data_IF_439629914438
#
_entry.id   IF_439629914438
#
_cell.length_a   1.000
_cell.length_b   1.000
_cell.length_c   1.000
_cell.angle_alpha   90.00
_cell.angle_beta   90.00
_cell.angle_gamma   90.00
#
_symmetry.space_group_name_H-M   'P 1'
#
loop_
_entity.id
_entity.type
_entity.pdbx_description
1 polymer ?
#
# COMPACT_ATOMS: atom_id res chain seq x y z
N UNK A 1 -8.71 -33.48 -7.51
CA UNK A 1 -7.55 -32.78 -6.46
C UNK A 1 -7.04 -31.40 -7.84
N UNK A 2 -7.09 -30.34 -7.03
CA UNK A 2 -6.30 -28.98 -7.78
C UNK A 2 -4.62 -29.30 -7.17
N UNK A 3 -4.09 -29.72 -8.74
CA UNK A 3 -2.57 -29.65 -8.68
C UNK A 3 -2.10 -27.94 -7.70
N UNK A 4 -1.62 -28.05 -6.61
CA UNK A 4 -1.09 -26.79 -5.96
C UNK A 4 0.07 -26.73 -6.94
N UNK A 5 -0.41 -25.28 -7.54
CA UNK A 5 0.66 -24.35 -8.44
C UNK A 5 1.53 -23.86 -7.35
N UNK A 6 2.78 -24.18 -7.84
CA UNK A 6 4.28 -23.46 -6.95
C UNK A 6 4.13 -22.17 -7.58
N UNK A 7 4.49 -20.97 -7.00
CA UNK A 7 4.24 -19.73 -7.16
C UNK A 7 5.58 -19.24 -6.14
N UNK A 8 6.65 -18.44 -7.15
CA UNK A 8 7.77 -18.17 -6.43
C UNK A 8 7.29 -16.45 -6.47
N UNK A 9 8.04 -15.96 -5.87
CA UNK A 9 7.65 -14.30 -5.21
C UNK A 9 9.17 -14.00 -4.89
N UNK A 10 9.52 -13.01 -6.18
CA UNK A 10 10.47 -12.58 -6.31
C UNK A 10 11.59 -10.97 -6.36
N UNK A 11 12.47 -10.33 -5.96
CA UNK A 11 12.46 -9.13 -6.49
C UNK A 11 12.66 -9.35 -8.04
N UNK A 12 11.82 -8.14 -8.95
CA UNK A 12 12.09 -8.09 -9.83
C UNK A 12 13.31 -7.29 -10.84
N UNK A 13 13.52 -7.71 -12.02
CA UNK A 13 14.50 -7.01 -12.81
C UNK A 13 14.70 -6.69 -13.88
N UNK A 14 15.58 -6.73 -14.91
CA UNK A 14 15.49 -6.49 -16.16
C UNK A 14 14.16 -7.42 -16.72
N UNK A 15 15.32 -9.02 -16.97
CA UNK A 15 14.56 -10.06 -16.97
C UNK A 15 13.06 -10.33 -17.01
N UNK A 16 12.37 -9.67 -16.35
CA UNK A 16 11.37 -9.76 -16.03
C UNK A 16 10.29 -8.49 -16.95
N UNK A 17 11.12 -7.63 -17.50
CA UNK A 17 10.40 -6.75 -18.08
C UNK A 17 9.43 -6.92 -19.26
N UNK A 18 9.43 -8.07 -20.14
CA UNK A 18 8.43 -8.42 -20.95
C UNK A 18 6.93 -9.06 -20.10
N UNK A 19 6.73 -9.20 -18.92
CA UNK A 19 5.33 -8.67 -18.29
C UNK A 19 4.73 -7.62 -18.61
N UNK A 20 5.90 -6.21 -18.25
CA UNK A 20 4.81 -4.85 -18.21
C UNK A 20 3.93 -4.54 -18.60
N UNK A 21 3.37 -5.39 -19.63
CA UNK A 21 2.10 -4.76 -20.70
C UNK A 21 1.10 -5.70 -19.38
N UNK A 22 1.43 -7.03 -19.68
CA UNK A 22 0.13 -7.75 -18.75
C UNK A 22 -0.08 -7.19 -18.35
N UNK A 23 0.64 -7.08 -17.07
CA UNK A 23 0.96 -6.16 -15.54
C UNK A 23 0.23 -4.70 -15.61
N UNK A 24 0.17 -3.88 -16.58
CA UNK A 24 -0.73 -2.68 -16.97
C UNK A 24 -1.83 -2.66 -17.36
N UNK A 25 -2.20 -4.20 -18.24
CA UNK A 25 -3.72 -4.15 -18.61
C UNK A 25 -4.36 -4.69 -17.67
N UNK A 26 -3.90 -5.96 -16.70
CA UNK A 26 -4.66 -6.31 -15.59
C UNK A 26 -4.72 -5.32 -14.82
N UNK A 27 -3.91 -4.48 -14.14
CA UNK A 27 -4.32 -3.28 -13.61
C UNK A 27 -5.46 -2.78 -13.86
N UNK A 28 -5.40 -2.49 -15.22
CA UNK A 28 -6.78 -1.30 -15.69
C UNK A 28 -8.29 -2.67 -15.13
N UNK A 29 -8.03 -3.57 -15.84
CA UNK A 29 -9.03 -4.67 -15.96
C UNK A 29 -9.51 -4.53 -14.64
N UNK A 30 -8.94 -5.04 -13.89
CA UNK A 30 -9.30 -5.28 -12.36
C UNK A 30 -9.79 -3.65 -11.47
N UNK A 31 -8.88 -2.38 -12.11
CA UNK A 31 -9.79 -1.09 -11.83
C UNK A 31 -11.61 -1.04 -12.16
N UNK A 32 -11.53 -1.27 -13.01
CA UNK A 32 -12.52 -1.33 -13.69
C UNK A 32 -13.50 -1.93 -13.46
N UNK A 33 -13.32 -3.04 -13.15
CA UNK A 33 -14.32 -4.19 -12.97
C UNK A 33 -14.85 -3.93 -10.94
N UNK A 34 -13.79 -3.52 -10.40
CA UNK A 34 -14.13 -3.09 -9.06
C UNK A 34 -14.76 -1.56 -8.79
N UNK A 35 -14.87 -0.75 -9.99
CA UNK A 35 -15.08 0.46 -10.10
C UNK A 35 -14.52 1.60 -8.98
N UNK A 36 -12.76 0.93 -8.66
CA UNK A 36 -12.31 1.69 -7.27
C UNK A 36 -10.81 2.07 -8.58
N UNK A 37 -10.55 3.22 -7.98
CA UNK A 37 -9.52 3.53 -8.81
C UNK A 37 -7.48 2.90 -8.68
N UNK A 38 -7.00 2.24 -9.36
CA UNK A 38 -5.64 2.24 -9.47
C UNK A 38 -5.31 2.83 -10.46
N UNK A 39 -3.97 4.15 -10.24
CA UNK A 39 -3.02 5.11 -10.44
C UNK A 39 -2.99 3.68 -12.02
N UNK A 40 -3.20 4.82 -13.20
CA UNK A 40 -3.11 4.28 -14.50
C UNK A 40 -1.36 4.71 -14.85
N UNK A 41 -0.84 3.15 -15.07
CA UNK A 41 0.52 3.39 -15.27
C UNK A 41 0.69 2.85 -16.85
N UNK A 42 1.88 3.23 -17.19
CA UNK A 42 2.51 2.67 -18.83
C UNK A 42 3.32 1.67 -18.50
N UNK A 43 3.64 0.72 -19.51
CA UNK A 43 4.57 -0.76 -19.37
C UNK A 43 5.78 -0.13 -18.83
N UNK A 44 6.13 0.68 -19.54
CA UNK A 44 7.66 1.91 -19.48
C UNK A 44 8.01 2.13 -18.02
N UNK A 45 6.82 2.77 -17.47
CA UNK A 45 6.91 3.05 -16.15
C UNK A 45 7.38 2.10 -15.08
N UNK A 46 6.35 0.93 -15.67
CA UNK A 46 6.32 -0.82 -14.87
C UNK A 46 8.35 -1.31 -15.17
N UNK A 47 8.70 -1.06 -16.17
CA UNK A 47 9.47 -1.56 -16.76
C UNK A 47 11.22 -0.84 -15.83
N UNK A 48 11.19 0.31 -15.86
CA UNK A 48 11.52 1.18 -15.44
C UNK A 48 11.58 0.70 -13.48
N UNK A 49 10.60 0.76 -12.94
CA UNK A 49 10.85 0.08 -11.49
C UNK A 49 11.62 -1.78 -10.95
N UNK A 50 11.06 -2.30 -12.19
CA UNK A 50 12.01 -3.54 -12.24
C UNK A 50 13.27 -3.08 -12.50
N UNK A 51 13.97 -2.74 -13.57
CA UNK A 51 15.23 -2.33 -13.75
C UNK A 51 15.92 -1.81 -12.26
N UNK A 52 15.17 -0.59 -11.89
CA UNK A 52 15.69 -0.16 -10.44
C UNK A 52 15.79 -1.26 -9.43
N UNK A 53 15.16 -2.12 -9.62
CA UNK A 53 14.99 -3.03 -8.37
C UNK A 53 14.02 -2.71 -7.00
N UNK A 54 13.20 -1.85 -7.77
CA UNK A 54 11.98 -1.27 -7.21
C UNK A 54 10.92 -2.22 -7.20
N UNK A 55 10.53 -3.44 -7.42
CA UNK A 55 9.41 -4.05 -8.12
C UNK A 55 9.90 -5.58 -7.51
N UNK A 56 8.66 -6.10 -7.45
CA UNK A 56 8.43 -7.62 -6.96
C UNK A 56 7.81 -8.54 -7.77
N UNK A 57 7.98 -9.37 -7.93
CA UNK A 57 7.24 -10.01 -8.95
C UNK A 57 6.69 -11.64 -8.47
N UNK A 58 5.90 -12.37 -9.13
CA UNK A 58 5.50 -13.33 -8.90
C UNK A 58 5.09 -14.16 -9.82
N UNK A 59 5.73 -15.83 -9.88
CA UNK A 59 6.02 -15.90 -11.37
C UNK A 59 5.49 -18.03 -11.04
N UNK A 60 4.47 -18.42 -11.56
CA UNK A 60 5.03 -19.94 -11.33
C UNK A 60 5.98 -20.94 -11.87
N UNK A 61 5.83 -21.98 -11.55
CA UNK A 61 6.75 -23.11 -12.35
C UNK A 61 7.22 -22.82 -13.78
N UNK A 62 6.20 -22.33 -14.38
CA UNK A 62 6.19 -22.18 -15.86
C UNK A 62 6.39 -20.77 -16.49
N UNK A 63 6.68 -19.99 -15.62
CA UNK A 63 7.12 -18.47 -15.71
C UNK A 63 5.79 -17.89 -16.33
N UNK A 64 4.82 -18.13 -15.57
CA UNK A 64 3.45 -17.55 -16.11
C UNK A 64 3.36 -16.43 -15.02
N UNK A 65 2.91 -15.10 -15.34
CA UNK A 65 2.58 -14.13 -15.13
C UNK A 65 1.61 -13.96 -13.09
N UNK A 66 1.78 -14.05 -12.24
CA UNK A 66 0.69 -14.56 -11.49
C UNK A 66 0.22 -13.15 -10.85
N UNK A 67 1.46 -12.39 -10.19
CA UNK A 67 1.23 -11.21 -9.17
C UNK A 67 2.29 -10.11 -9.48
N UNK A 68 2.28 -9.07 -8.86
CA UNK A 68 3.25 -7.94 -8.74
C UNK A 68 3.06 -6.40 -7.86
N UNK A 69 3.84 -5.87 -7.21
CA UNK A 69 4.25 -4.68 -6.74
C UNK A 69 5.09 -4.18 -7.22
N UNK A 70 4.81 -2.92 -6.94
CA UNK A 70 6.44 -2.20 -6.44
C UNK A 70 6.17 -1.07 -5.70
N UNK A 71 7.47 -0.23 -5.50
CA UNK A 71 7.96 0.92 -4.56
C UNK A 71 8.21 2.15 -5.30
N UNK A 72 7.30 2.95 -4.43
CA UNK A 72 7.25 4.40 -5.10
C UNK A 72 8.50 5.27 -3.74
N UNK A 73 9.25 6.58 -4.23
CA UNK A 73 9.36 7.26 -2.91
C UNK A 73 9.37 8.57 -2.85
N UNK A 74 9.26 8.88 -2.22
CA UNK A 74 8.86 10.74 -1.69
C UNK A 74 9.40 11.63 -0.96
N UNK A 75 9.46 12.88 -0.88
CA UNK A 75 10.37 13.26 0.08
C UNK A 75 11.40 13.13 0.07
N UNK A 76 12.30 12.83 -0.75
CA UNK A 76 13.60 12.55 -0.51
C UNK A 76 14.11 11.18 -0.21
N UNK A 77 13.27 10.34 -0.31
CA UNK A 77 13.25 8.72 0.24
C UNK A 77 12.48 8.66 1.95
N UNK A 78 12.26 9.63 2.38
CA UNK A 78 11.05 9.92 3.80
C UNK A 78 9.95 9.15 3.64
N UNK A 79 9.82 8.90 2.64
CA UNK A 79 8.65 8.30 2.39
C UNK A 79 8.53 7.47 0.97
N UNK A 80 7.79 5.99 1.48
CA UNK A 80 7.97 5.14 0.62
C UNK A 80 6.19 4.26 0.73
N UNK A 81 5.70 4.27 -0.67
CA UNK A 81 4.58 3.69 -1.24
C UNK A 81 4.89 2.50 -2.10
N UNK A 82 4.18 1.10 -1.18
CA UNK A 82 4.23 0.03 -1.74
C UNK A 82 3.02 0.53 -2.69
N UNK A 83 3.09 0.43 -3.81
CA UNK A 83 2.14 0.44 -5.07
C UNK A 83 1.74 -0.80 -6.12
N UNK A 84 0.26 -0.54 -6.63
CA UNK A 84 0.42 -1.25 -7.68
C UNK A 84 0.18 -2.94 -7.27
N UNK A 85 -0.13 -3.07 -6.11
CA UNK A 85 -0.42 -4.49 -5.36
C UNK A 85 -1.51 -4.78 -6.44
N UNK A 86 -1.40 -6.23 -7.13
CA UNK A 86 -1.84 -7.19 -8.04
C UNK A 86 -1.83 -8.48 -8.49
N UNK A 87 -2.96 -9.16 -8.70
CA UNK A 87 -2.53 -10.65 -8.75
C UNK A 87 -3.46 -11.01 -9.94
N UNK A 88 -2.91 -12.08 -10.76
CA UNK A 88 -3.70 -12.43 -11.80
C UNK A 88 -4.59 -12.88 -11.65
N UNK A 89 -6.10 -13.33 -12.42
CA UNK A 89 -7.22 -13.94 -11.99
C UNK A 89 -7.20 -14.88 -11.53
N UNK A 90 -6.15 -16.03 -12.31
CA UNK A 90 -5.70 -17.36 -11.70
C UNK A 90 -5.14 -17.78 -10.63
N UNK A 91 -4.75 -16.79 -9.91
CA UNK A 91 -3.81 -17.05 -8.93
C UNK A 91 -4.42 -16.28 -7.41
N UNK A 92 -5.62 -15.59 -7.93
CA UNK A 92 -6.19 -15.22 -6.53
C UNK A 92 -7.07 -16.02 -5.76
N UNK A 93 -6.97 -15.85 -4.29
CA UNK A 93 -7.74 -16.81 -3.46
C UNK A 93 -6.40 -17.48 -2.61
N UNK A 94 -5.46 -17.64 -3.27
CA UNK A 94 -3.96 -18.38 -2.64
C UNK A 94 -3.31 -17.98 -1.82
N UNK A 95 -3.98 -16.74 -1.41
CA UNK A 95 -2.69 -15.96 -0.59
C UNK A 95 -1.30 -15.41 -1.00
N UNK A 96 -1.63 -15.20 -1.85
CA UNK A 96 -0.41 -14.70 -3.08
C UNK A 96 -0.19 -13.10 -2.86
N UNK A 97 -1.44 -12.34 -2.44
CA UNK A 97 -1.37 -11.14 -2.33
C UNK A 97 -0.49 -10.55 -0.96
N UNK A 98 -0.75 -11.31 0.19
CA UNK A 98 -0.04 -11.54 1.33
C UNK A 98 1.57 -11.72 0.98
N UNK A 99 1.91 -12.70 0.50
CA UNK A 99 3.25 -13.39 0.63
C UNK A 99 4.01 -11.87 -0.37
N UNK A 100 3.53 -11.55 -1.68
CA UNK A 100 3.96 -10.08 -2.60
C UNK A 100 4.06 -9.26 -1.85
N UNK A 101 2.85 -8.93 -1.06
CA UNK A 101 2.80 -7.58 -0.12
C UNK A 101 4.09 -7.69 0.82
N UNK A 102 4.26 -9.27 1.62
CA UNK A 102 5.45 -9.24 2.76
C UNK A 102 6.85 -8.68 1.82
N UNK A 103 6.84 -9.01 0.98
CA UNK A 103 8.29 -9.08 0.01
C UNK A 103 8.51 -8.23 -0.46
N UNK A 104 7.84 -6.79 -0.67
CA UNK A 104 7.74 -5.32 -0.86
C UNK A 104 8.19 -4.83 -0.03
N UNK A 105 7.59 -5.25 1.14
CA UNK A 105 7.72 -4.28 2.52
C UNK A 105 8.95 -5.01 2.70
N UNK A 106 9.62 -5.76 3.01
CA UNK A 106 10.88 -6.43 3.32
C UNK A 106 12.23 -5.83 2.32
N UNK A 107 11.97 -5.52 1.08
CA UNK A 107 12.47 -4.82 0.37
C UNK A 107 12.54 -3.20 0.59
N UNK A 108 11.46 -2.41 0.86
CA UNK A 108 11.13 -1.49 1.25
C UNK A 108 12.31 -0.83 2.54
N UNK A 109 12.10 -2.39 3.87
CA UNK A 109 12.85 -1.79 4.78
C UNK A 109 14.57 -2.09 4.49
N UNK A 110 14.49 -2.81 3.58
CA UNK A 110 15.71 -3.11 3.64
C UNK A 110 16.64 -1.72 2.52
N UNK A 111 15.69 -1.07 1.86
CA UNK A 111 16.41 -0.50 1.20
C UNK A 111 16.23 1.28 1.34
N UNK A 112 15.15 1.13 2.42
CA UNK A 112 15.01 2.32 3.49
C UNK A 112 14.52 2.17 4.29
N UNK A 113 15.69 2.14 5.40
CA UNK A 113 15.58 1.28 6.56
C UNK A 113 14.55 2.45 7.84
N UNK A 114 14.99 3.89 7.29
CA UNK A 114 14.17 4.90 8.14
C UNK A 114 12.61 5.79 7.63
N UNK A 115 12.70 5.12 6.72
CA UNK A 115 11.65 5.70 5.91
C UNK A 115 10.27 5.35 6.42
N UNK A 116 9.21 6.26 6.42
CA UNK A 116 7.92 6.06 6.45
C UNK A 116 7.29 4.87 5.84
N UNK A 117 7.02 3.71 5.50
CA UNK A 117 6.43 3.01 4.66
C UNK A 117 4.88 3.18 4.37
N UNK A 118 3.72 3.42 3.12
CA UNK A 118 2.32 3.74 3.28
C UNK A 118 1.96 2.72 2.34
N UNK A 119 0.36 3.19 2.33
CA UNK A 119 -0.51 2.56 0.85
C UNK A 119 -1.79 3.43 1.36
N UNK A 120 -2.41 3.66 -0.20
CA UNK A 120 -3.51 3.74 0.15
C UNK A 120 -4.58 2.83 -0.52
N UNK A 121 -5.60 2.22 -0.46
CA UNK A 121 -6.10 0.91 -0.48
C UNK A 121 -7.88 1.48 0.10
N UNK A 122 -8.69 0.63 -1.06
CA UNK A 122 -10.25 0.86 -0.64
C UNK A 122 -10.63 -0.67 -0.78
N UNK A 123 -9.84 -1.41 -0.26
CA UNK A 123 -10.12 -3.15 -0.20
C UNK A 123 -9.52 -3.55 1.63
N UNK A 124 -10.40 -4.07 1.63
CA UNK A 124 -10.24 -4.21 3.36
C UNK A 124 -9.29 -5.65 3.28
N UNK A 125 -9.60 -6.43 2.21
CA UNK A 125 -7.86 -7.61 2.40
C UNK A 125 -6.69 -7.33 2.30
N UNK A 126 -6.56 -6.30 1.34
CA UNK A 126 -5.42 -5.40 1.70
C UNK A 126 -5.31 -4.49 2.54
N UNK A 127 -6.10 -4.03 3.71
CA UNK A 127 -5.94 -3.35 4.87
C UNK A 127 -5.75 -4.24 5.69
N UNK A 128 -6.17 -5.34 5.76
CA UNK A 128 -5.61 -6.56 6.55
C UNK A 128 -4.53 -7.24 6.49
N UNK A 129 -4.09 -7.13 5.06
CA UNK A 129 -2.55 -7.90 5.17
C UNK A 129 -1.79 -6.44 5.93
N UNK A 130 -1.80 -5.19 5.27
CA UNK A 130 -1.11 -3.95 5.71
C UNK A 130 -1.04 -4.11 7.50
N UNK A 131 -2.03 -4.21 7.83
CA UNK A 131 -2.38 -4.87 9.46
C UNK A 131 -1.48 -5.08 10.12
N UNK A 132 -1.63 -6.72 9.20
CA UNK A 132 -0.55 -7.74 9.67
C UNK A 132 0.71 -7.48 9.81
N UNK A 133 1.15 -6.59 8.96
CA UNK A 133 3.13 -6.37 8.76
C UNK A 133 2.87 -4.84 9.82
N UNK A 134 2.07 -4.61 10.53
CA UNK A 134 2.02 -3.40 11.25
C UNK A 134 2.10 -1.96 10.76
N UNK A 135 1.09 -2.13 9.64
CA UNK A 135 0.69 -0.71 9.05
C UNK A 135 -0.29 -0.23 10.12
N UNK A 136 -0.93 1.31 10.30
CA UNK A 136 -1.63 1.34 10.97
C UNK A 136 -2.79 2.71 10.37
N UNK A 137 -4.05 2.65 10.34
CA UNK A 137 -4.99 3.43 9.69
C UNK A 137 -4.46 5.10 9.99
N UNK A 138 -3.99 5.87 9.30
CA UNK A 138 -3.80 7.16 9.35
C UNK A 138 -5.04 8.42 8.88
N UNK A 139 -4.64 9.25 8.98
CA UNK A 139 -5.14 10.52 8.51
C UNK A 139 -4.26 11.21 7.29
N UNK A 140 -5.04 11.49 6.23
CA UNK A 140 -4.07 11.91 4.61
C UNK A 140 -2.81 13.11 5.03
N UNK A 141 -2.98 13.54 6.56
CA UNK A 141 -1.68 14.69 7.03
C UNK A 141 -0.61 14.37 7.25
N UNK A 142 -1.28 12.64 7.56
CA UNK A 142 0.60 12.21 7.97
C UNK A 142 0.89 12.17 7.04
N UNK A 143 0.77 11.56 5.40
CA UNK A 143 1.51 10.80 4.25
C UNK A 143 2.08 12.36 3.98
N UNK A 144 3.06 12.32 2.65
CA UNK A 144 3.80 13.12 1.94
C UNK A 144 2.96 13.56 1.69
N UNK A 145 3.26 15.33 1.62
CA UNK A 145 3.22 16.40 0.91
C UNK A 145 3.63 16.72 -0.75
N UNK A 146 4.10 15.54 -0.99
CA UNK A 146 4.43 15.58 -2.23
C UNK A 146 3.83 15.86 -3.34
N UNK A 147 3.06 16.73 -3.99
CA UNK A 147 2.65 17.37 -5.36
C UNK A 147 2.27 16.02 -6.20
N UNK A 148 3.89 15.85 -6.58
CA UNK A 148 4.10 14.73 -7.84
C UNK A 148 3.10 13.01 -7.26
N UNK A 149 3.40 12.54 -5.92
CA UNK A 149 2.66 11.67 -5.30
C UNK A 149 0.35 11.73 -5.78
N UNK A 150 0.25 12.68 -5.12
CA UNK A 150 -0.88 13.42 -5.32
C UNK A 150 -1.45 13.64 -6.88
N UNK A 151 -0.63 14.22 -7.75
CA UNK A 151 -0.83 14.04 -9.07
C UNK A 151 -1.14 12.27 -9.40
N UNK A 152 -0.72 11.63 -8.82
CA UNK A 152 -0.67 10.20 -9.57
C UNK A 152 -2.65 9.81 -9.02
N UNK A 153 -3.14 10.55 -8.12
CA UNK A 153 -4.76 10.34 -8.66
C UNK A 153 -5.43 10.59 -9.16
N UNK A 154 -4.77 11.30 -10.18
CA UNK A 154 -5.96 12.39 -10.85
C UNK A 154 -6.37 11.37 -12.19
N UNK A 155 -6.19 10.14 -12.31
CA UNK A 155 -6.49 8.61 -13.41
C UNK A 155 -7.52 8.67 -12.33
N UNK A 156 -7.77 8.44 -10.68
CA UNK A 156 -8.34 7.56 -10.28
C UNK A 156 -10.16 8.61 -10.13
N UNK A 157 -10.65 7.39 -10.26
CA UNK A 157 -12.60 7.51 -10.62
C UNK A 157 -12.66 8.70 -9.08
N UNK A 158 -12.02 8.31 -8.02
CA UNK A 158 -12.46 9.15 -6.78
C UNK A 158 -11.97 10.40 -6.99
N UNK A 159 -11.18 10.99 -7.89
CA UNK A 159 -9.92 12.09 -8.28
C UNK A 159 -10.86 13.46 -7.41
N UNK A 160 -12.16 13.55 -8.17
CA UNK A 160 -13.44 14.59 -7.39
C UNK A 160 -13.31 14.68 -6.16
N UNK A 161 -13.51 13.48 -5.67
CA UNK A 161 -13.75 13.44 -3.99
C UNK A 161 -12.43 13.81 -3.14
N UNK A 162 -11.49 13.43 -3.55
CA UNK A 162 -10.08 13.63 -3.02
C UNK A 162 -9.83 15.60 -3.22
N UNK A 163 -10.06 16.46 -4.64
CA UNK A 163 -10.30 17.49 -4.72
C UNK A 163 -10.81 18.09 -3.85
N UNK A 164 -11.94 17.97 -3.68
CA UNK A 164 -13.48 18.79 -3.21
C UNK A 164 -13.08 18.57 -1.41
N UNK A 165 -12.20 17.82 -1.08
CA UNK A 165 -11.77 17.68 0.21
C UNK A 165 -10.37 17.93 0.49
N UNK A 166 -9.55 18.99 -0.46
CA UNK A 166 -8.79 19.79 -0.64
C UNK A 166 -7.13 18.53 0.12
N UNK A 167 -7.35 17.33 -0.80
CA UNK A 167 -6.54 16.07 -0.31
C UNK A 167 -6.60 15.94 1.25
N UNK A 168 -7.70 16.18 2.10
CA UNK A 168 -7.58 15.24 3.20
C UNK A 168 -8.09 14.27 3.63
N UNK A 169 -8.47 14.25 2.68
CA UNK A 169 -9.93 12.46 2.77
C UNK A 169 -10.11 11.88 1.29
N UNK A 170 -10.77 10.66 1.26
CA UNK A 170 -11.02 10.09 0.14
C UNK A 170 -11.57 9.09 0.51
N UNK A 171 -11.89 8.05 -0.95
CA UNK A 171 -12.87 6.86 -0.26
C UNK A 171 -11.18 5.81 -0.28
N UNK A 172 -9.96 6.24 -0.07
CA UNK A 172 -8.85 5.08 -0.21
C UNK A 172 -9.10 5.11 1.53
N UNK A 173 -8.80 3.71 1.96
CA UNK A 173 -8.21 4.50 3.83
C UNK A 173 -6.44 4.42 3.19
N UNK A 174 -5.72 5.57 4.19
CA UNK A 174 -4.31 5.60 4.35
C UNK A 174 -3.90 4.58 5.51
N UNK A 175 -3.15 3.96 4.90
CA UNK A 175 -2.33 3.31 6.06
C UNK A 175 -0.94 3.13 5.89
N UNK A 176 0.41 3.64 7.11
CA UNK A 176 1.09 3.99 7.64
C UNK A 176 2.08 2.87 8.56
N UNK A 177 3.09 2.45 8.04
CA UNK A 177 4.20 2.00 8.57
C UNK A 177 5.07 2.84 9.14
N UNK A 178 5.14 3.41 10.56
CA UNK A 178 6.27 4.21 10.93
C UNK A 178 7.67 3.23 11.73
N UNK A 179 9.06 2.79 10.95
CA UNK A 179 9.79 2.73 12.10
C UNK A 179 10.08 2.69 13.25
N UNK A 180 9.57 4.48 13.52
CA UNK A 180 10.34 4.88 14.99
C UNK A 180 8.73 4.49 16.13
N UNK A 181 8.21 4.19 15.61
CA UNK A 181 6.56 3.80 16.22
C UNK A 181 6.58 2.23 16.41
N UNK A 182 7.43 1.35 16.23
CA UNK A 182 7.66 -0.28 16.55
C UNK A 182 7.50 -0.13 17.49
N UNK A 183 7.03 -0.73 18.97
CA UNK A 183 6.79 -0.93 19.68
C UNK A 183 7.89 -2.54 20.10
N UNK A 184 8.81 -2.30 20.87
CA UNK A 184 9.66 -4.10 21.03
C UNK A 184 7.95 -4.47 21.45
N UNK A 185 8.45 -6.23 20.93
CA UNK A 185 7.34 -6.96 21.31
C UNK A 185 7.03 -7.09 22.79
N UNK A 186 5.81 -6.86 23.09
CA UNK A 186 5.35 -7.16 24.47
C UNK A 186 5.57 -8.53 24.47
N UNK A 187 6.06 -9.50 25.38
CA UNK A 187 6.53 -10.77 25.23
C UNK A 187 5.04 -11.77 26.02
N UNK A 188 4.12 -10.59 26.62
CA UNK A 188 2.91 -11.24 27.46
C UNK A 188 1.72 -11.23 26.61
N UNK A 189 1.50 -10.77 25.23
CA UNK A 189 0.13 -10.54 25.17
C UNK A 189 0.06 -11.20 24.06
N UNK A 190 -1.44 -12.43 24.04
CA UNK A 190 -2.06 -13.34 23.16
C UNK A 190 -2.31 -12.52 21.78
N UNK A 191 -1.80 -13.27 21.02
CA UNK A 191 -1.86 -12.61 19.67
C UNK A 191 -2.92 -11.79 18.80
N UNK A 192 -4.16 -12.19 19.40
CA UNK A 192 -5.72 -12.68 18.79
C UNK A 192 -5.96 -11.08 19.53
N UNK A 193 -5.60 -10.99 20.70
CA UNK A 193 -5.84 -9.83 21.48
C UNK A 193 -5.41 -8.23 21.38
N UNK A 194 -4.19 -8.47 20.34
CA UNK A 194 -3.04 -7.60 20.37
C UNK A 194 -2.96 -6.67 18.75
N UNK A 195 -3.91 -7.35 18.15
CA UNK A 195 -4.35 -6.75 16.82
C UNK A 195 -5.76 -5.87 16.95
N UNK A 196 -6.80 -6.29 17.67
CA UNK A 196 -7.70 -5.37 18.01
C UNK A 196 -7.72 -4.33 19.20
N UNK A 197 -6.58 -3.89 20.13
CA UNK A 197 -6.30 -3.12 20.90
C UNK A 197 -5.94 -1.81 20.50
N UNK A 198 -4.51 -2.44 19.56
CA UNK A 198 -3.89 -0.74 18.87
C UNK A 198 -4.90 -0.56 18.33
N UNK A 199 -5.57 -1.21 17.33
CA UNK A 199 -6.71 -0.32 16.42
C UNK A 199 -7.29 0.95 16.98
N UNK A 200 -8.09 -0.08 18.25
CA UNK A 200 -9.19 0.46 19.24
C UNK A 200 -8.24 1.92 20.10
N UNK A 201 -7.52 1.76 19.96
CA UNK A 201 -6.71 2.83 21.02
C UNK A 201 -5.83 3.86 20.06
N UNK A 202 -5.68 3.72 18.79
CA UNK A 202 -5.67 4.46 17.93
C UNK A 202 -6.72 5.22 17.55
N UNK A 203 -7.73 5.07 17.26
CA UNK A 203 -8.72 5.16 16.82
C UNK A 203 -9.22 6.28 17.85
N UNK A 204 -9.25 5.84 19.60
CA UNK A 204 -9.39 6.90 20.55
C UNK A 204 -8.15 8.07 20.62
N UNK A 205 -7.06 7.91 20.01
CA UNK A 205 -6.00 8.65 20.31
C UNK A 205 -6.45 9.91 18.94
N UNK A 206 -6.64 9.32 18.28
CA UNK A 206 -7.26 10.29 16.84
C UNK A 206 -8.78 10.81 17.03
N UNK A 207 -9.42 10.20 17.66
CA UNK A 207 -10.93 11.19 18.45
C UNK A 207 -10.38 12.30 19.25
N UNK A 208 -9.40 12.11 20.38
CA UNK A 208 -8.94 13.06 21.59
C UNK A 208 -8.50 13.89 20.47
N UNK A 209 -7.26 13.84 19.55
CA UNK A 209 -6.72 15.27 19.22
C UNK A 209 -7.77 15.57 18.16
N UNK A 210 -8.53 15.19 17.06
CA UNK A 210 -9.94 15.99 16.94
C UNK A 210 -10.38 16.82 17.60
N UNK A 211 -10.97 16.15 18.89
CA UNK A 211 -11.73 16.89 20.13
C UNK A 211 -10.55 18.14 20.31
N UNK A 212 -9.39 17.61 20.73
CA UNK A 212 -8.67 18.83 21.53
C UNK A 212 -8.54 19.93 20.23
N UNK A 213 -8.26 19.67 19.03
CA UNK A 213 -8.15 20.87 17.98
C UNK A 213 -9.36 21.60 17.90
N UNK A 214 -10.59 20.99 17.89
CA UNK A 214 -11.90 21.68 17.66
C UNK A 214 -12.13 22.81 19.25
N UNK A 215 -11.58 22.58 20.05
CA UNK A 215 -11.43 22.86 21.68
C UNK A 215 -10.40 24.66 21.41
N UNK A 216 -9.07 24.58 20.92
CA UNK A 216 -8.24 25.22 20.76
C UNK A 216 -9.03 26.34 19.61
N UNK A 217 -9.12 25.70 18.50
CA UNK A 217 -10.09 26.62 17.73
C UNK A 217 -11.04 27.84 18.22
N UNK A 218 -11.69 27.50 19.06
CA UNK A 218 -13.25 27.90 20.05
C UNK A 218 -12.73 28.34 20.45
N UNK A 219 -11.11 28.95 21.25
CA UNK A 219 -11.03 29.32 22.23
C UNK A 219 -9.78 30.72 21.66
N UNK A 220 -9.96 30.66 20.68
CA UNK A 220 -8.99 31.74 19.55
C UNK A 220 -9.75 32.67 18.91
N UNK A 221 -10.96 32.30 19.28
CA UNK A 221 -12.05 33.55 18.18
C UNK A 221 -13.21 33.86 19.57
N UNK A 222 -12.83 34.05 20.95
CA UNK A 222 -13.04 34.94 21.99
C UNK A 222 -12.15 36.11 22.14
#
# INVERSE_FOLDING_TARGET
MKKSTVVNVLPAGAIHCIYAEEICDEMERSAKARGTGIAKRSPDYIRKKMEEGKAVIALDEHGTWAGFCYIETWSHGTYVANSGLIVSPAFRNLGLATRIKDEIFQLSRKSYPDARIFGLTTGLAVMKINSDLGYEPVTYSELTQDDEFWSGCKSCINYKILLSKERKNCLCTAMLFDPKEVKAPDENRNETVRNQTGIYERLLRLKKNMLMKKNNEKTLTQ
#
